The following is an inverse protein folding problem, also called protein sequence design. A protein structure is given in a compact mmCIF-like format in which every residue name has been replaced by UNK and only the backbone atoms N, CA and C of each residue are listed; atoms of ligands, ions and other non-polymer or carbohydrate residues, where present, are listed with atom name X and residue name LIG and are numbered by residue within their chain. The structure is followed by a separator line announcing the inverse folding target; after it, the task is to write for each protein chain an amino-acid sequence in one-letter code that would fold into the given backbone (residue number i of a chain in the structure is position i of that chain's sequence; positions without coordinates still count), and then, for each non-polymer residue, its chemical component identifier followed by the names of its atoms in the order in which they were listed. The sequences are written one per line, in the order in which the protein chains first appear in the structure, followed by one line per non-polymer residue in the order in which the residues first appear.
data_IF_778894191400
#
_entry.id   IF_778894191400
#
_cell.length_a   1.000
_cell.length_b   1.000
_cell.length_c   1.000
_cell.angle_alpha   90.00
_cell.angle_beta   90.00
_cell.angle_gamma   90.00
#
_symmetry.space_group_name_H-M   'P 1'
#
loop_
_entity.id
_entity.type
_entity.pdbx_description
1 polymer ?
#
# COMPACT_ATOMS: atom_id res chain seq x y z
N UNK A 1 -1.10 -2.54 18.54
CA UNK A 1 -0.75 -1.16 18.04
C UNK A 1 0.96 -0.66 19.11
N UNK A 2 1.08 -1.10 20.47
CA UNK A 2 1.93 -0.28 21.46
C UNK A 2 3.06 -0.59 20.87
N UNK A 3 3.32 -1.38 19.75
CA UNK A 3 4.88 -2.07 19.47
C UNK A 3 5.15 -1.18 17.72
N UNK A 4 4.99 -0.14 17.39
CA UNK A 4 5.24 0.59 16.32
C UNK A 4 6.74 1.69 16.76
N UNK A 5 6.09 2.41 17.92
CA UNK A 5 7.05 3.42 18.50
C UNK A 5 7.34 2.67 19.72
N UNK A 6 8.63 2.57 20.48
CA UNK A 6 8.95 1.86 21.34
C UNK A 6 10.41 3.23 21.97
N UNK A 7 11.07 3.31 20.78
CA UNK A 7 12.29 4.24 20.96
C UNK A 7 11.86 5.87 20.26
N UNK A 8 13.10 6.58 20.74
CA UNK A 8 13.03 7.99 19.39
C UNK A 8 13.80 7.42 18.22
N UNK A 9 14.53 6.26 18.20
CA UNK A 9 14.90 6.16 16.93
C UNK A 9 13.68 5.43 16.10
N UNK A 10 12.85 4.95 16.62
CA UNK A 10 11.67 4.34 15.69
C UNK A 10 11.06 5.63 14.97
N UNK A 11 10.83 6.48 16.00
CA UNK A 11 10.32 8.14 15.59
C UNK A 11 10.94 8.22 14.44
N UNK A 12 12.15 8.29 14.46
CA UNK A 12 13.44 9.35 13.76
C UNK A 12 13.52 7.91 12.38
N UNK A 13 13.16 6.93 12.62
CA UNK A 13 13.24 6.15 11.11
C UNK A 13 11.65 6.04 10.60
N UNK A 14 10.37 6.52 11.44
CA UNK A 14 8.99 6.71 10.42
C UNK A 14 9.09 7.69 9.71
N UNK A 15 9.76 8.78 10.59
CA UNK A 15 9.81 10.62 10.07
C UNK A 15 10.60 10.08 9.21
N UNK A 16 11.69 9.75 8.79
CA UNK A 16 12.74 9.48 7.46
C UNK A 16 11.89 8.93 6.24
N UNK A 17 10.84 7.99 6.26
CA UNK A 17 10.31 7.15 5.82
C UNK A 17 8.25 7.88 5.51
N UNK A 18 8.56 9.14 6.10
CA UNK A 18 7.65 10.16 5.77
C UNK A 18 6.34 9.33 6.44
N UNK A 19 5.95 8.63 7.43
CA UNK A 19 4.94 7.55 8.06
C UNK A 19 4.48 8.60 8.88
N UNK A 20 5.01 9.32 9.86
CA UNK A 20 4.79 10.30 10.43
C UNK A 20 5.17 11.93 10.66
N UNK A 21 4.97 12.65 11.00
CA UNK A 21 4.72 13.94 10.76
C UNK A 21 4.83 14.41 12.10
N UNK A 22 6.05 14.56 12.82
CA UNK A 22 6.38 15.36 13.46
C UNK A 22 6.06 16.91 14.21
N UNK A 23 4.87 17.17 14.86
CA UNK A 23 4.16 18.46 15.37
C UNK A 23 4.85 19.03 16.88
N UNK A 24 5.20 17.53 17.49
CA UNK A 24 5.77 17.92 18.94
C UNK A 24 7.30 18.47 19.54
N UNK A 25 7.64 18.81 17.99
CA UNK A 25 9.16 19.40 18.75
C UNK A 25 10.10 18.03 18.68
N UNK A 26 10.18 16.91 19.49
CA UNK A 26 11.37 15.89 19.74
C UNK A 26 10.77 14.78 19.31
N UNK A 27 11.72 14.33 19.28
CA UNK A 27 10.99 12.58 19.18
C UNK A 27 11.02 12.12 20.57
N UNK A 28 11.56 12.41 21.53
CA UNK A 28 11.15 12.31 22.81
C UNK A 28 10.02 11.99 23.06
N UNK A 29 9.45 13.83 22.56
CA UNK A 29 7.88 13.81 22.96
C UNK A 29 6.78 13.25 22.29
N UNK A 30 7.22 12.85 21.23
CA UNK A 30 6.64 11.85 20.32
C UNK A 30 6.02 10.60 20.79
N UNK A 31 7.35 9.89 21.39
CA UNK A 31 7.63 8.44 22.37
C UNK A 31 6.55 8.66 23.56
N UNK A 32 6.80 10.02 23.92
CA UNK A 32 6.17 9.80 25.24
C UNK A 32 3.69 10.26 25.18
N UNK A 33 3.86 11.13 24.19
CA UNK A 33 2.38 11.06 23.48
C UNK A 33 2.04 9.32 22.88
N UNK A 34 2.93 9.02 21.73
CA UNK A 34 2.50 7.24 21.47
C UNK A 34 2.58 6.23 23.22
N UNK A 35 3.31 7.09 23.63
CA UNK A 35 3.12 5.57 25.57
C UNK A 35 1.88 5.32 25.98
N UNK A 36 1.56 6.98 25.90
CA UNK A 36 0.29 8.03 26.56
C UNK A 36 -1.30 7.70 25.62
N UNK A 37 -0.71 7.52 24.37
CA UNK A 37 -2.22 7.34 23.78
C UNK A 37 -2.55 5.65 23.81
N UNK A 38 -3.37 5.61 25.15
CA UNK A 38 -4.48 4.40 25.48
C UNK A 38 -5.31 4.43 24.54
N UNK A 39 -5.59 3.35 23.41
CA UNK A 39 -6.18 3.47 22.09
C UNK A 39 -7.70 3.24 22.84
N UNK A 40 -8.65 3.99 22.80
CA UNK A 40 -9.96 3.88 23.44
C UNK A 40 -10.69 2.62 22.61
N UNK A 41 -10.90 1.16 23.95
CA UNK A 41 -11.31 0.17 23.51
C UNK A 41 -10.36 -1.06 23.26
N UNK A 42 -8.59 -0.87 23.51
CA UNK A 42 -7.62 -2.09 23.11
C UNK A 42 -7.48 -2.33 24.57
N UNK A 43 -8.32 -2.28 25.84
CA UNK A 43 -8.24 -3.04 26.90
C UNK A 43 -8.66 -4.11 26.54
N UNK A 44 -9.85 -4.16 26.36
CA UNK A 44 -11.08 -5.12 25.72
C UNK A 44 -10.44 -5.81 24.09
N UNK A 45 -9.10 -7.10 24.32
CA UNK A 45 -9.10 -8.49 23.22
C UNK A 45 -9.71 -8.40 22.39
N UNK A 46 -11.54 -8.79 22.77
CA UNK A 46 -12.62 -9.74 22.43
C UNK A 46 -12.96 -8.31 20.81
N UNK A 47 -13.01 -6.96 21.83
CA UNK A 47 -13.63 -5.85 21.13
C UNK A 47 -12.41 -5.69 19.69
N UNK A 48 -11.36 -5.42 20.40
CA UNK A 48 -10.51 -5.08 19.24
C UNK A 48 -10.80 -6.58 18.07
N UNK A 49 -10.53 -7.66 18.33
CA UNK A 49 -10.50 -8.81 17.46
C UNK A 49 -11.88 -9.09 16.62
N UNK A 50 -12.78 -8.45 16.96
CA UNK A 50 -14.07 -8.05 16.23
C UNK A 50 -13.87 -6.93 15.32
N UNK A 51 -13.23 -5.77 15.92
CA UNK A 51 -12.95 -4.44 15.10
C UNK A 51 -12.52 -4.93 13.66
N UNK A 52 -11.27 -5.56 14.19
CA UNK A 52 -10.26 -6.08 13.20
C UNK A 52 -10.97 -7.43 12.16
N UNK A 53 -12.07 -8.27 12.79
CA UNK A 53 -12.97 -9.22 11.83
C UNK A 53 -13.78 -8.15 11.15
N UNK A 54 -13.87 -7.39 11.47
CA UNK A 54 -14.99 -6.98 10.85
C UNK A 54 -14.75 -6.04 9.26
N UNK A 55 -13.73 -5.13 10.10
CA UNK A 55 -12.57 -4.51 8.63
C UNK A 55 -12.15 -5.04 8.06
N UNK A 56 -11.63 -6.85 8.44
CA UNK A 56 -11.02 -7.57 7.60
C UNK A 56 -12.25 -8.08 6.87
N UNK A 57 -12.98 -8.74 6.98
CA UNK A 57 -14.44 -9.34 6.33
C UNK A 57 -15.23 -8.17 5.04
N UNK A 58 -15.00 -6.78 5.72
CA UNK A 58 -15.16 -5.92 4.86
C UNK A 58 -14.65 -5.27 3.22
N UNK A 59 -13.67 -5.59 3.57
CA UNK A 59 -12.28 -5.28 2.57
C UNK A 59 -12.30 -6.70 2.04
N UNK A 60 -12.40 -7.85 2.53
CA UNK A 60 -12.03 -9.26 1.92
C UNK A 60 -13.70 -9.42 0.79
N UNK A 61 -14.82 -8.60 1.59
CA UNK A 61 -16.17 -8.71 0.48
C UNK A 61 -15.68 -7.31 -0.40
N UNK A 62 -15.16 -6.75 -0.21
CA UNK A 62 -15.09 -5.75 -1.65
C UNK A 62 -14.15 -6.46 -2.39
N UNK A 63 -12.89 -6.67 -2.21
CA UNK A 63 -12.08 -7.21 -2.99
C UNK A 63 -12.43 -8.58 -3.87
N UNK A 64 -13.28 -9.07 -3.26
CA UNK A 64 -13.95 -10.37 -3.58
C UNK A 64 -15.08 -10.28 -4.94
N UNK A 65 -15.87 -9.02 -4.74
CA UNK A 65 -16.48 -8.37 -5.75
C UNK A 65 -15.80 -7.73 -6.94
N UNK A 66 -14.92 -6.92 -6.67
CA UNK A 66 -14.08 -6.30 -7.36
C UNK A 66 -13.41 -7.26 -8.11
N UNK A 67 -12.84 -8.81 -7.84
CA UNK A 67 -12.04 -9.34 -8.10
C UNK A 67 -13.04 -10.24 -9.46
N UNK A 68 -14.58 -10.74 -9.25
CA UNK A 68 -15.19 -11.30 -9.56
C UNK A 68 -15.75 -10.33 -10.67
N UNK A 69 -16.18 -8.74 -10.74
CA UNK A 69 -16.66 -8.07 -11.62
C UNK A 69 -15.91 -7.90 -12.66
N UNK A 70 -14.21 -8.29 -12.52
CA UNK A 70 -12.99 -8.44 -13.31
C UNK A 70 -13.03 -9.76 -14.17
N UNK A 71 -13.04 -10.39 -13.27
CA UNK A 71 -13.56 -11.77 -13.81
C UNK A 71 -14.69 -12.16 -14.89
N UNK A 72 -15.53 -11.35 -14.30
CA UNK A 72 -16.69 -11.15 -15.11
C UNK A 72 -16.65 -10.31 -16.91
N UNK A 73 -16.55 -9.02 -16.50
CA UNK A 73 -15.85 -8.30 -17.29
C UNK A 73 -14.93 -8.92 -18.33
N UNK A 74 -13.41 -9.32 -17.66
CA UNK A 74 -12.38 -9.65 -18.87
C UNK A 74 -12.38 -11.42 -19.38
N UNK A 75 -13.24 -12.28 -18.76
CA UNK A 75 -13.03 -13.24 -18.81
C UNK A 75 -14.24 -14.09 -19.64
N UNK A 76 -15.45 -13.36 -19.51
CA UNK A 76 -16.86 -14.29 -19.80
C UNK A 76 -16.77 -13.95 -21.77
N UNK A 77 -15.94 -13.16 -21.75
CA UNK A 77 -15.76 -12.58 -23.42
C UNK A 77 -14.23 -13.04 -23.46
N UNK A 78 -14.43 -14.11 -24.76
CA UNK A 78 -12.71 -14.06 -25.11
C UNK A 78 -12.51 -13.15 -25.97
N UNK A 79 -13.05 -12.34 -26.35
CA UNK A 79 -12.67 -11.38 -26.88
C UNK A 79 -12.27 -10.00 -26.37
N UNK A 80 -12.19 -10.05 -25.16
CA UNK A 80 -12.17 -9.23 -23.66
C UNK A 80 -10.96 -9.29 -23.29
N UNK A 81 -10.87 -10.34 -23.24
CA UNK A 81 -9.23 -11.03 -22.71
C UNK A 81 -8.12 -11.05 -23.83
N UNK A 82 -8.67 -10.98 -24.93
CA UNK A 82 -7.23 -11.74 -26.09
C UNK A 82 -6.90 -9.30 -26.53
N UNK A 83 -7.70 -8.66 -25.99
CA UNK A 83 -7.63 -7.52 -26.28
C UNK A 83 -6.71 -6.90 -24.67
N UNK A 84 -7.44 -7.05 -23.88
CA UNK A 84 -6.56 -6.95 -22.62
C UNK A 84 -4.75 -7.85 -22.75
N UNK A 85 -4.70 -9.17 -23.71
CA UNK A 85 -3.54 -9.33 -23.54
C UNK A 85 -2.16 -8.39 -24.82
N UNK A 86 -3.32 -8.51 -25.86
CA UNK A 86 -2.37 -7.26 -26.99
C UNK A 86 -2.16 -5.87 -26.60
N UNK A 87 -3.19 -5.41 -25.80
CA UNK A 87 -3.31 -3.86 -24.74
C UNK A 87 -1.87 -4.18 -23.80
N UNK A 88 -1.61 -5.36 -23.04
CA UNK A 88 -0.54 -5.30 -22.01
C UNK A 88 0.91 -5.82 -22.52
N UNK A 89 1.25 -6.22 -23.80
CA UNK A 89 1.57 -6.48 -24.67
C UNK A 89 2.49 -5.54 -25.55
N UNK A 90 1.72 -4.87 -26.17
CA UNK A 90 1.73 -3.65 -26.50
C UNK A 90 2.71 -2.44 -25.57
N UNK A 91 2.09 -1.86 -24.67
CA UNK A 91 2.13 -1.45 -23.80
C UNK A 91 3.66 -1.73 -23.33
N UNK A 92 4.02 -2.49 -22.94
CA UNK A 92 5.18 -3.44 -22.18
C UNK A 92 6.39 -3.30 -23.80
N UNK A 93 6.18 -3.55 -24.98
CA UNK A 93 7.08 -3.07 -26.15
C UNK A 93 6.94 -1.83 -26.13
N UNK A 94 6.22 -0.93 -26.23
CA UNK A 94 6.46 0.60 -25.86
C UNK A 94 7.17 1.18 -25.39
N UNK A 95 7.08 0.82 -23.71
CA UNK A 95 8.07 0.64 -22.76
C UNK A 95 9.62 0.51 -23.12
N UNK A 96 9.78 -0.65 -23.73
CA UNK A 96 11.38 -1.38 -23.84
C UNK A 96 11.56 -0.45 -25.03
N UNK A 97 10.70 -0.36 -26.43
CA UNK A 97 11.61 0.86 -27.11
C UNK A 97 11.66 1.85 -27.16
N UNK A 98 10.42 2.82 -26.13
CA UNK A 98 11.25 3.55 -25.76
C UNK A 98 12.32 3.67 -24.90
N UNK A 99 12.45 3.21 -24.06
CA UNK A 99 13.52 3.26 -23.45
C UNK A 99 15.28 2.77 -24.20
N UNK A 100 14.81 1.46 -24.64
CA UNK A 100 16.33 1.49 -26.17
C UNK A 100 16.28 2.82 -27.20
N UNK A 101 15.02 3.44 -27.36
CA UNK A 101 15.55 4.79 -28.52
C UNK A 101 15.49 5.93 -27.90
N UNK A 102 15.46 5.93 -26.56
CA UNK A 102 15.38 7.01 -25.83
C UNK A 102 16.89 7.82 -25.87
N UNK A 103 17.20 8.87 -26.53
CA UNK A 103 18.44 9.40 -26.01
C UNK A 103 19.41 9.15 -25.03
N UNK A 104 19.10 9.21 -24.04
CA UNK A 104 19.28 8.76 -22.03
C UNK A 104 20.31 7.30 -22.57
N UNK A 105 19.50 6.02 -24.05
CA UNK A 105 20.22 4.95 -23.43
C UNK A 105 21.62 5.12 -24.82
N UNK A 106 21.53 6.09 -25.94
CA UNK A 106 22.46 6.16 -26.70
C UNK A 106 23.11 6.81 -25.64
N UNK A 107 23.04 7.83 -24.84
CA UNK A 107 24.37 9.15 -24.25
C UNK A 107 25.13 8.16 -22.82
N UNK A 108 24.21 6.65 -22.43
CA UNK A 108 25.06 5.73 -21.62
C UNK A 108 26.03 5.18 -22.43
N UNK A 109 26.04 4.73 -23.89
CA UNK A 109 26.88 3.54 -24.32
C UNK A 109 27.78 3.79 -25.30
N UNK A 110 28.13 5.55 -25.15
CA UNK A 110 29.01 5.83 -25.99
C UNK A 110 30.15 6.59 -25.04
#
# INVERSE_FOLDING_TARGET
MKSLVISPNDVKELREEKIIFNTLGSDEEVVQVYKGLKPYGADDPLLFKNLKRNIQEHYNSKGKTWIAGLIDTYFNSPWSLTALIVTVFLTFLTIVQTYYGSPFYHSFHE
#
